data_IF_065743104291
#
_entry.id   IF_065743104291
#
_cell.length_a   1.000
_cell.length_b   1.000
_cell.length_c   1.000
_cell.angle_alpha   90.00
_cell.angle_beta   90.00
_cell.angle_gamma   90.00
#
_symmetry.space_group_name_H-M   'P 1'
#
loop_
_entity.id
_entity.type
_entity.pdbx_description
1 polymer ?
#
# COMPACT_ATOMS: atom_id res chain seq x y z
N UNK A 1 1.24 1.46 -9.10
CA UNK A 1 0.54 0.33 -8.19
C UNK A 1 -0.37 0.15 -8.91
N UNK A 2 -1.46 -0.87 -8.90
CA UNK A 2 -2.94 -1.55 -9.06
C UNK A 2 -3.35 -2.08 -7.27
N UNK A 3 -4.89 -1.47 -7.70
CA UNK A 3 -5.71 -2.50 -6.38
C UNK A 3 -6.72 -2.70 -7.49
N UNK A 4 -7.16 -4.41 -6.65
CA UNK A 4 -8.52 -4.89 -6.84
C UNK A 4 -8.85 -5.21 -5.54
N UNK A 5 -10.40 -4.45 -5.18
CA UNK A 5 -11.51 -5.33 -4.82
C UNK A 5 -12.04 -6.67 -4.36
N UNK A 6 -11.70 -7.44 -3.53
CA UNK A 6 -12.25 -8.59 -3.58
C UNK A 6 -13.24 -8.91 -3.59
N UNK A 7 -14.16 -9.94 -4.31
CA UNK A 7 -15.61 -10.30 -4.05
C UNK A 7 -15.94 -11.22 -2.86
N UNK A 8 -15.41 -11.66 -2.42
CA UNK A 8 -15.66 -12.23 -1.48
C UNK A 8 -15.38 -11.96 0.24
N UNK A 9 -13.98 -11.28 0.34
CA UNK A 9 -13.32 -10.59 1.81
C UNK A 9 -13.80 -9.19 1.97
N UNK A 10 -14.28 -8.14 0.60
CA UNK A 10 -14.20 -7.00 0.48
C UNK A 10 -13.08 -6.12 1.34
N UNK A 11 -12.10 -7.27 0.72
CA UNK A 11 -10.10 -6.30 1.19
C UNK A 11 -9.88 -5.99 -0.43
N UNK A 12 -9.48 -4.38 -0.30
CA UNK A 12 -8.38 -3.89 -0.76
C UNK A 12 -7.20 -5.15 -1.09
N UNK A 13 -6.97 -5.88 -2.59
CA UNK A 13 -5.54 -6.07 -2.63
C UNK A 13 -4.95 -5.54 -3.66
N UNK A 14 -3.65 -5.53 -3.28
CA UNK A 14 -2.50 -4.09 -4.07
C UNK A 14 -1.92 -5.04 -4.57
N UNK A 15 -1.29 -4.59 -6.19
CA UNK A 15 -0.31 -5.43 -6.96
C UNK A 15 0.19 -4.50 -7.72
N UNK A 16 1.89 -4.88 -8.13
CA UNK A 16 2.53 -3.95 -8.85
C UNK A 16 1.82 -4.38 -10.37
N UNK A 17 1.12 -5.38 -11.06
CA UNK A 17 0.74 -6.06 -12.11
C UNK A 17 -0.80 -5.97 -12.67
N UNK A 18 -1.18 -5.41 -13.49
CA UNK A 18 -2.71 -5.21 -13.86
C UNK A 18 -3.00 -6.27 -14.69
N UNK A 19 -2.34 -7.25 -14.75
CA UNK A 19 -2.74 -8.09 -16.32
C UNK A 19 -2.46 -9.88 -15.75
N UNK A 20 -1.19 -10.22 -14.26
CA UNK A 20 -1.29 -10.95 -14.10
C UNK A 20 -1.61 -12.04 -13.49
N UNK A 21 -1.80 -13.19 -12.89
CA UNK A 21 -2.84 -14.07 -11.98
C UNK A 21 -2.61 -13.42 -10.95
N UNK A 22 -3.59 -13.33 -9.99
CA UNK A 22 -4.08 -12.04 -8.87
C UNK A 22 -5.08 -12.60 -7.82
N UNK A 23 -4.00 -13.40 -6.76
CA UNK A 23 -4.53 -14.17 -5.78
C UNK A 23 -4.48 -12.97 -4.98
N UNK A 24 -6.30 -12.87 -4.28
CA UNK A 24 -6.54 -12.42 -2.88
C UNK A 24 -5.55 -12.90 -1.63
N UNK A 25 -4.78 -11.47 -1.10
CA UNK A 25 -4.07 -12.67 -0.18
C UNK A 25 -4.71 -12.96 0.98
N UNK A 26 -5.76 -12.83 1.62
CA UNK A 26 -7.23 -12.95 2.42
C UNK A 26 -7.40 -14.29 2.44
N UNK A 27 -8.02 -14.45 1.29
CA UNK A 27 -8.94 -15.29 0.81
C UNK A 27 -8.51 -16.70 -0.15
N UNK A 28 -7.48 -15.96 -0.52
CA UNK A 28 -6.77 -17.12 -1.94
C UNK A 28 -7.98 -17.48 -3.12
N UNK A 29 -8.72 -16.23 -3.13
CA UNK A 29 -9.45 -16.46 -4.27
C UNK A 29 -9.13 -15.67 -5.24
N UNK A 30 -9.00 -15.87 -6.62
CA UNK A 30 -8.76 -15.30 -8.12
C UNK A 30 -9.48 -14.25 -8.51
N UNK A 31 -8.85 -13.40 -8.23
CA UNK A 31 -9.06 -11.79 -9.06
C UNK A 31 -8.69 -11.53 -10.24
N UNK A 32 -7.98 -12.62 -11.32
CA UNK A 32 -7.59 -12.75 -11.83
C UNK A 32 -8.71 -11.92 -13.06
N UNK A 33 -9.59 -12.40 -13.19
CA UNK A 33 -11.06 -11.74 -14.17
C UNK A 33 -11.52 -10.36 -13.23
N UNK A 34 -11.25 -9.77 -12.62
CA UNK A 34 -11.47 -8.82 -11.80
C UNK A 34 -10.67 -7.66 -12.27
N UNK A 35 -11.32 -6.79 -12.55
CA UNK A 35 -10.93 -5.09 -13.55
C UNK A 35 -9.56 -4.41 -11.97
N UNK A 36 -8.68 -4.41 -12.39
CA UNK A 36 -7.73 -3.27 -11.84
C UNK A 36 -8.06 -2.41 -12.23
N UNK A 37 -7.65 -1.49 -10.68
CA UNK A 37 -8.03 0.01 -11.00
C UNK A 37 -6.78 0.72 -10.85
N UNK A 38 -6.23 1.42 -11.40
CA UNK A 38 -4.59 2.11 -10.73
C UNK A 38 -5.17 2.90 -9.06
N UNK A 39 -3.83 2.30 -8.21
CA UNK A 39 -3.98 2.87 -6.59
C UNK A 39 -3.23 4.11 -7.27
N UNK A 40 -3.87 5.46 -7.38
CA UNK A 40 -3.12 6.57 -7.00
C UNK A 40 -3.16 6.89 -6.00
N UNK A 41 -2.05 7.27 -5.14
CA UNK A 41 -1.50 7.59 -3.84
C UNK A 41 -1.59 9.03 -4.35
N UNK A 42 -3.19 9.81 -3.81
CA UNK A 42 -3.14 11.39 -3.90
C UNK A 42 -2.46 11.88 -2.59
N UNK A 43 -1.09 12.08 -3.52
CA UNK A 43 -0.08 13.44 -2.71
C UNK A 43 -0.37 14.35 -2.16
N UNK A 44 -1.21 14.54 -0.79
CA UNK A 44 -1.40 15.98 -0.86
C UNK A 44 -0.14 16.81 -0.61
N UNK A 45 0.07 17.72 -1.78
CA UNK A 45 1.00 18.46 -1.91
C UNK A 45 0.91 19.96 -1.12
N UNK A 46 1.36 19.45 0.33
CA UNK A 46 1.37 20.24 1.37
C UNK A 46 2.94 21.38 0.79
N UNK A 47 2.33 22.29 0.89
CA UNK A 47 3.31 23.40 0.71
C UNK A 47 4.69 23.35 1.51
N UNK A 48 5.99 23.36 1.26
CA UNK A 48 7.36 22.97 1.79
C UNK A 48 7.02 23.75 3.49
N UNK A 49 6.85 24.86 3.17
CA UNK A 49 6.28 25.40 5.02
C UNK A 49 5.81 24.77 5.63
N UNK A 50 4.67 23.93 5.45
CA UNK A 50 3.52 23.54 6.24
C UNK A 50 4.28 21.92 6.70
N UNK A 51 5.66 21.49 5.82
CA UNK A 51 6.48 20.11 6.18
C UNK A 51 6.95 20.59 7.57
N UNK A 52 6.42 19.80 8.78
CA UNK A 52 6.97 20.08 10.21
C UNK A 52 7.58 18.45 10.04
N UNK A 53 9.10 18.35 9.94
CA UNK A 53 10.03 17.18 10.23
C UNK A 53 9.73 17.08 12.07
N UNK A 54 8.90 15.98 12.14
CA UNK A 54 9.26 15.19 13.09
C UNK A 54 10.25 14.91 13.70
N UNK A 55 11.58 15.85 14.32
CA UNK A 55 12.48 16.04 15.12
C UNK A 55 12.65 14.26 15.84
N UNK A 56 12.04 13.09 15.64
CA UNK A 56 11.99 11.62 16.09
C UNK A 56 13.60 11.97 17.05
N UNK A 57 13.07 12.40 18.25
CA UNK A 57 14.70 11.63 19.66
C UNK A 57 15.03 10.38 19.27
N UNK A 58 16.23 10.42 19.36
CA UNK A 58 17.12 9.33 19.27
C UNK A 58 16.84 7.89 19.21
N UNK A 59 17.07 7.71 18.09
CA UNK A 59 17.91 6.02 18.43
C UNK A 59 18.83 5.90 19.21
N UNK A 60 18.39 5.41 20.54
CA UNK A 60 19.37 5.41 21.42
C UNK A 60 20.39 4.02 20.89
N UNK A 61 21.33 3.97 20.94
CA UNK A 61 22.27 2.78 20.14
C UNK A 61 22.94 2.42 20.85
N UNK A 62 21.58 1.14 21.88
CA UNK A 62 22.64 0.08 23.07
C UNK A 62 23.53 -0.15 23.00
N UNK A 63 24.63 0.07 23.20
CA UNK A 63 26.20 -0.38 23.06
C UNK A 63 25.96 -1.40 24.24
N UNK A 64 25.47 -2.91 24.33
CA UNK A 64 26.12 -4.04 25.20
C UNK A 64 27.41 -4.62 24.85
N UNK A 65 28.41 -4.18 25.21
CA UNK A 65 29.32 -5.65 24.97
C UNK A 65 29.39 -6.42 26.29
#
# INVERSE_FOLDING_TARGET
>A
MYKKLCSQCYQPSFSSSKSNQWICPVCSKDLTSHKAIQAVHAVKKIPLSAYQPNMGTGYEFDRKG
#
